data_IF_901075111958
#
_entry.id   IF_901075111958
#
_cell.length_a   1.000
_cell.length_b   1.000
_cell.length_c   1.000
_cell.angle_alpha   90.00
_cell.angle_beta   90.00
_cell.angle_gamma   90.00
#
_symmetry.space_group_name_H-M   'P 1'
#
loop_
_entity.id
_entity.type
_entity.pdbx_description
1 polymer ?
#
# COMPACT_ATOMS: atom_id res chain seq x y z
N UNK A 1 -9.63 19.95 -22.65
CA UNK A 1 -9.28 20.91 -21.47
C UNK A 1 -9.70 20.23 -20.19
N UNK A 2 -8.59 18.97 -19.32
CA UNK A 2 -8.71 18.37 -18.42
C UNK A 2 -8.37 19.29 -17.13
N UNK A 3 -9.67 19.43 -16.53
CA UNK A 3 -9.47 19.80 -14.94
C UNK A 3 -9.13 19.34 -13.70
N UNK A 4 -7.71 19.97 -13.90
CA UNK A 4 -6.79 19.64 -12.51
C UNK A 4 -7.21 20.08 -11.19
N UNK A 5 -8.43 19.70 -10.40
CA UNK A 5 -8.60 19.63 -9.44
C UNK A 5 -7.47 20.29 -8.49
N UNK A 6 -7.32 20.92 -8.03
CA UNK A 6 -6.41 21.37 -7.20
C UNK A 6 -7.25 21.18 -5.78
N UNK A 7 -7.02 20.11 -5.49
CA UNK A 7 -7.76 19.55 -4.39
C UNK A 7 -6.47 20.26 -2.80
N UNK A 8 -6.91 21.16 -2.29
CA UNK A 8 -6.84 21.27 -0.54
C UNK A 8 -5.48 21.05 -0.15
N UNK A 9 -4.18 21.94 -0.10
CA UNK A 9 -2.97 21.79 0.64
C UNK A 9 -3.12 20.81 1.98
N UNK A 10 -3.76 19.81 2.09
CA UNK A 10 -3.37 19.19 3.11
C UNK A 10 -2.03 19.01 3.06
N UNK A 11 -1.08 19.27 4.45
CA UNK A 11 0.22 18.63 5.09
C UNK A 11 0.61 17.56 4.63
N UNK A 12 1.24 17.37 3.48
CA UNK A 12 1.79 15.66 2.90
C UNK A 12 2.86 15.20 3.76
N UNK A 13 2.92 14.66 4.62
CA UNK A 13 3.91 13.57 4.69
C UNK A 13 4.93 12.87 4.02
N UNK A 14 6.41 13.24 3.89
CA UNK A 14 7.70 13.24 2.74
C UNK A 14 7.28 11.22 3.37
N UNK A 15 7.37 10.46 2.73
CA UNK A 15 8.15 8.90 3.04
C UNK A 15 8.67 8.22 2.16
N UNK A 16 8.95 7.30 2.21
CA UNK A 16 9.87 6.19 0.95
C UNK A 16 8.71 5.22 0.39
N UNK A 17 8.48 4.81 -0.76
CA UNK A 17 7.31 4.28 -1.29
C UNK A 17 7.98 2.56 -0.53
N UNK A 18 8.91 2.34 -0.44
CA UNK A 18 9.55 0.85 -0.05
C UNK A 18 8.94 1.02 1.38
N UNK A 19 8.98 1.78 1.82
CA UNK A 19 8.65 1.35 3.64
C UNK A 19 6.90 1.19 3.69
N UNK A 20 6.03 1.98 3.04
CA UNK A 20 4.87 1.55 2.89
C UNK A 20 4.51 -0.31 2.34
N UNK A 21 3.76 -1.18 3.68
CA UNK A 21 3.10 -2.12 2.96
C UNK A 21 2.41 -2.12 2.23
N UNK A 22 2.07 -3.13 0.92
CA UNK A 22 0.69 -3.24 0.72
C UNK A 22 -0.31 -3.87 1.55
N UNK A 23 -1.56 -3.78 1.09
CA UNK A 23 -3.00 -4.30 2.39
C UNK A 23 -2.85 -5.46 1.25
N UNK A 24 -2.61 -5.82 0.29
CA UNK A 24 -3.25 -7.12 -0.36
C UNK A 24 -1.78 -7.09 -1.54
N UNK A 25 -1.53 -8.60 -1.60
CA UNK A 25 -0.81 -9.28 -2.20
C UNK A 25 -0.85 -9.24 -3.85
N UNK A 26 -2.21 -9.23 -4.62
CA UNK A 26 -2.28 -9.01 -5.47
C UNK A 26 -3.37 -7.35 -5.69
N UNK A 27 -2.82 -6.38 -7.13
CA UNK A 27 -3.50 -5.72 -7.25
C UNK A 27 -3.75 -5.88 -8.86
N UNK A 28 -4.66 -4.89 -9.49
CA UNK A 28 -5.02 -4.81 -11.02
C UNK A 28 -4.02 -3.95 -11.36
N UNK A 29 -3.93 -4.21 -12.84
CA UNK A 29 -3.40 -3.84 -13.99
C UNK A 29 -3.20 -2.45 -14.41
N UNK A 30 -4.78 -1.94 -13.69
CA UNK A 30 -5.42 -0.57 -14.19
C UNK A 30 -6.15 -0.14 -13.19
N UNK A 31 -6.13 1.39 -13.32
CA UNK A 31 -6.95 2.15 -12.34
C UNK A 31 -8.53 2.00 -12.32
N UNK A 32 -8.76 2.02 -11.28
CA UNK A 32 -10.78 1.78 -11.23
C UNK A 32 -11.43 3.68 -11.79
N UNK A 33 -12.08 3.35 -12.99
CA UNK A 33 -12.71 4.51 -13.44
C UNK A 33 -11.75 4.82 -14.15
N UNK A 34 -10.38 4.46 -15.05
CA UNK A 34 -9.64 4.72 -15.96
C UNK A 34 -9.38 3.81 -17.16
N UNK A 35 -8.91 4.06 -18.29
CA UNK A 35 -8.51 2.82 -19.46
C UNK A 35 -6.23 2.91 -18.75
N UNK A 36 -6.42 3.98 -18.34
CA UNK A 36 -4.59 3.55 -17.97
C UNK A 36 -4.39 2.61 -16.87
N UNK A 37 -3.63 2.33 -17.72
CA UNK A 37 -2.77 0.83 -17.33
C UNK A 37 -1.38 2.21 -15.93
N UNK A 38 -1.57 0.67 -14.60
CA UNK A 38 0.17 1.34 -14.02
C UNK A 38 1.19 1.53 -14.58
N UNK A 39 1.40 0.47 -15.95
CA UNK A 39 2.40 0.37 -16.86
C UNK A 39 2.84 1.76 -17.88
N UNK A 40 1.43 2.17 -17.52
CA UNK A 40 2.02 3.49 -18.94
C UNK A 40 1.95 4.89 -18.16
N UNK A 41 1.81 4.72 -16.48
CA UNK A 41 1.58 5.55 -15.80
C UNK A 41 2.92 5.78 -14.99
N UNK A 42 3.60 4.50 -15.12
CA UNK A 42 4.59 4.62 -14.94
C UNK A 42 5.61 5.24 -16.21
N UNK A 43 5.58 4.75 -16.54
CA UNK A 43 5.88 4.83 -18.32
C UNK A 43 5.93 6.75 -18.56
N UNK A 44 4.96 6.95 -17.93
CA UNK A 44 4.88 8.63 -18.38
C UNK A 44 5.43 9.61 -16.92
N UNK A 45 6.07 8.75 -15.98
CA UNK A 45 6.60 9.23 -15.48
C UNK A 45 8.40 8.95 -15.69
N UNK A 46 8.70 7.74 -16.01
CA UNK A 46 10.06 7.88 -16.27
C UNK A 46 10.39 9.01 -17.64
N UNK A 47 9.21 9.06 -18.25
CA UNK A 47 9.49 9.93 -19.80
C UNK A 47 9.40 11.42 -19.22
N UNK A 48 8.48 11.39 -17.74
CA UNK A 48 9.09 13.04 -17.55
C UNK A 48 7.94 13.73 -17.81
N UNK A 49 6.82 13.12 -17.98
CA UNK A 49 5.63 13.70 -18.75
C UNK A 49 4.93 13.98 -17.49
N UNK A 50 4.67 12.86 -15.99
CA UNK A 50 4.13 13.70 -15.20
C UNK A 50 4.68 12.78 -14.23
N UNK A 51 4.90 13.59 -12.83
CA UNK A 51 5.72 13.41 -11.87
C UNK A 51 4.93 12.60 -10.67
N UNK A 52 5.50 12.14 -10.06
CA UNK A 52 5.36 11.25 -8.49
C UNK A 52 3.97 11.69 -7.88
N UNK A 53 3.90 13.38 -7.86
CA UNK A 53 3.29 14.28 -7.36
C UNK A 53 2.25 14.71 -7.73
N UNK A 54 2.00 14.42 -8.74
CA UNK A 54 1.09 14.59 -10.01
C UNK A 54 -0.50 13.86 -9.48
N UNK A 55 0.59 12.43 -9.24
CA UNK A 55 -0.55 11.65 -8.57
C UNK A 55 -1.36 11.80 -7.36
N UNK A 56 -2.61 11.62 -7.44
CA UNK A 56 -3.34 11.86 -6.26
C UNK A 56 -2.74 10.79 -5.24
N UNK A 57 -2.48 11.56 -3.57
CA UNK A 57 -1.55 10.88 -2.54
C UNK A 57 -2.19 10.46 -2.33
N UNK A 58 -1.65 9.14 -1.72
CA UNK A 58 -2.00 7.34 -1.27
C UNK A 58 -2.68 7.98 0.31
N UNK A 59 -3.49 7.55 1.13
CA UNK A 59 -3.85 7.33 2.30
C UNK A 59 -3.19 5.98 3.14
N UNK A 60 -2.32 6.63 4.11
CA UNK A 60 -1.53 5.57 4.70
C UNK A 60 -2.30 5.46 6.48
N UNK A 61 -2.18 4.18 6.76
CA UNK A 61 -2.76 3.88 7.98
C UNK A 61 -1.13 3.66 8.71
N UNK A 62 -0.84 3.86 9.78
CA UNK A 62 -0.33 4.01 10.98
C UNK A 62 -0.74 3.07 11.79
N UNK A 63 0.35 1.75 12.18
CA UNK A 63 0.61 1.17 13.17
C UNK A 63 1.61 1.06 13.94
N UNK A 64 1.52 1.10 15.67
CA UNK A 64 2.57 0.60 15.86
C UNK A 64 2.37 -0.47 16.72
N UNK A 65 3.81 -1.36 16.01
CA UNK A 65 3.65 -2.81 16.27
C UNK A 65 4.86 -3.05 17.37
N UNK A 66 4.87 -3.99 18.34
CA UNK A 66 5.85 -4.84 19.25
C UNK A 66 6.88 -5.15 17.81
N UNK A 67 7.84 -4.67 18.18
CA UNK A 67 9.16 -5.26 17.36
C UNK A 67 9.80 -6.83 18.22
N UNK A 68 9.00 -7.45 17.54
CA UNK A 68 9.36 -8.98 18.01
C UNK A 68 11.03 -9.13 17.31
N UNK A 69 11.95 -9.37 18.37
CA UNK A 69 13.20 -10.31 17.53
C UNK A 69 12.33 -11.22 16.21
N UNK A 70 13.11 -11.10 15.05
CA UNK A 70 12.64 -12.01 14.23
C UNK A 70 13.33 -13.34 15.12
N UNK A 71 12.78 -14.26 15.07
CA UNK A 71 12.72 -16.19 15.93
C UNK A 71 14.05 -16.14 15.22
N UNK A 72 15.28 -16.38 15.54
CA UNK A 72 16.16 -17.02 15.26
C UNK A 72 15.79 -18.52 15.40
N UNK A 73 15.64 -19.18 14.59
CA UNK A 73 15.92 -20.76 14.81
C UNK A 73 15.75 -20.84 16.15
N UNK A 74 14.30 -21.78 16.19
CA UNK A 74 14.16 -22.67 17.39
C UNK A 74 15.07 -24.12 17.58
N UNK A 75 16.61 -24.14 17.41
CA UNK A 75 17.44 -25.37 17.55
C UNK A 75 16.27 -26.06 18.70
N UNK A 76 16.15 -26.83 18.83
CA UNK A 76 15.43 -28.10 19.64
C UNK A 76 16.86 -29.03 20.49
N UNK A 77 17.24 -27.82 21.72
CA UNK A 77 18.09 -28.86 22.57
C UNK A 77 17.61 -29.19 23.59
N UNK A 78 17.02 -30.35 23.69
CA UNK A 78 16.27 -31.11 25.08
C UNK A 78 17.10 -31.03 26.07
N UNK A 79 17.40 -29.99 26.97
CA UNK A 79 18.53 -29.89 28.08
C UNK A 79 17.16 -29.42 29.59
N UNK A 80 17.02 -30.47 30.52
CA UNK A 80 16.17 -30.72 31.55
C UNK A 80 16.54 -29.61 32.72
N UNK A 81 15.64 -29.06 32.79
CA UNK A 81 15.26 -28.72 34.71
C UNK A 81 15.86 -27.77 35.31
N UNK A 82 15.52 -26.91 35.39
CA UNK A 82 15.98 -25.78 36.32
C UNK A 82 14.65 -24.38 36.99
N UNK A 83 14.18 -24.62 38.08
CA UNK A 83 13.42 -23.70 38.78
C UNK A 83 13.96 -22.38 39.05
N UNK A 84 13.61 -21.14 38.08
CA UNK A 84 14.51 -20.03 38.65
C UNK A 84 13.68 -18.73 38.47
N UNK A 85 12.73 -18.02 38.85
CA UNK A 85 12.37 -17.06 38.59
C UNK A 85 12.73 -15.49 38.98
N UNK A 86 13.26 -15.50 37.47
CA UNK A 86 14.30 -14.52 37.39
C UNK A 86 13.49 -12.69 37.14
N UNK A 87 12.71 -12.72 37.61
CA UNK A 87 12.01 -11.32 37.33
C UNK A 87 12.99 -10.45 36.64
N UNK A 88 13.10 -10.99 34.74
CA UNK A 88 13.88 -10.24 33.62
C UNK A 88 12.73 -8.48 33.97
N UNK A 89 14.06 -7.60 34.24
CA UNK A 89 13.69 -6.29 34.30
C UNK A 89 13.45 -6.05 32.96
N UNK A 90 12.15 -5.27 32.77
CA UNK A 90 11.72 -4.92 31.55
C UNK A 90 12.49 -4.94 30.08
N UNK A 91 13.16 -5.15 29.14
CA UNK A 91 13.32 -5.01 28.18
C UNK A 91 11.70 -3.86 27.84
N UNK A 92 12.65 -2.74 27.29
CA UNK A 92 11.35 -1.96 26.98
C UNK A 92 11.24 -1.93 25.48
N UNK A 93 9.67 -2.66 25.59
CA UNK A 93 9.50 -3.36 23.76
C UNK A 93 10.09 -2.54 22.91
N UNK A 94 10.60 -2.43 22.11
CA UNK A 94 10.85 -1.66 20.83
C UNK A 94 9.78 -1.44 20.21
N UNK A 95 8.83 -0.42 20.01
CA UNK A 95 8.02 -0.57 19.29
C UNK A 95 8.35 0.11 18.14
N UNK A 96 7.93 -0.56 17.03
CA UNK A 96 7.81 -0.34 15.31
C UNK A 96 6.68 0.45 14.87
N UNK A 97 7.00 1.44 14.42
CA UNK A 97 5.83 2.33 13.53
C UNK A 97 6.03 1.20 11.83
N UNK A 98 4.48 0.81 11.77
CA UNK A 98 4.82 0.08 10.87
C UNK A 98 3.33 0.90 9.13
N UNK A 99 3.60 1.17 8.23
CA UNK A 99 2.88 1.92 7.44
C UNK A 99 1.91 0.72 6.07
N UNK A 100 0.82 1.00 6.09
CA UNK A 100 0.00 0.46 5.13
C UNK A 100 -0.50 1.68 4.22
N UNK A 101 -0.56 0.99 2.94
CA UNK A 101 -1.33 1.84 1.75
C UNK A 101 -2.98 1.17 1.71
N UNK A 102 -3.96 2.42 1.74
CA UNK A 102 -5.05 2.55 1.24
C UNK A 102 -5.63 2.23 0.09
N UNK A 103 -4.66 2.36 -1.28
CA UNK A 103 -4.34 2.18 -2.79
C UNK A 103 -2.82 1.72 -3.43
N UNK A 104 -3.14 0.52 -3.33
CA UNK A 104 -1.91 -0.41 -3.35
C UNK A 104 -1.40 -0.24 -4.65
N UNK A 105 -2.14 0.40 -5.86
CA UNK A 105 -2.22 0.40 -7.49
C UNK A 105 -1.55 1.82 -7.29
N UNK A 106 -1.14 2.61 -6.96
CA UNK A 106 -0.83 4.29 -6.40
C UNK A 106 0.54 3.51 -5.95
N UNK A 107 0.45 2.91 -5.24
CA UNK A 107 1.78 2.60 -4.26
C UNK A 107 2.50 1.75 -5.24
N UNK A 108 2.52 1.07 -6.08
CA UNK A 108 3.14 0.20 -6.98
C UNK A 108 3.95 1.09 -7.94
N UNK A 109 3.49 1.71 -8.54
CA UNK A 109 3.79 2.87 -9.69
C UNK A 109 4.64 3.62 -9.14
N UNK A 110 4.57 4.50 -7.48
CA UNK A 110 5.52 5.06 -6.92
C UNK A 110 6.79 4.06 -5.91
N UNK A 111 6.79 2.80 -5.78
CA UNK A 111 7.49 1.56 -5.42
C UNK A 111 8.61 1.86 -6.73
N UNK A 112 7.54 1.65 -7.94
CA UNK A 112 8.72 0.78 -9.16
C UNK A 112 9.55 2.29 -9.82
N UNK A 113 8.65 3.47 -9.35
CA UNK A 113 9.77 4.86 -9.71
C UNK A 113 10.48 5.48 -8.77
N UNK A 114 10.47 4.57 -7.34
CA UNK A 114 11.53 4.56 -6.44
C UNK A 114 12.98 3.64 -6.87
N UNK A 115 12.44 2.68 -7.38
CA UNK A 115 13.25 1.87 -7.91
C UNK A 115 14.30 2.02 -8.70
N UNK A 116 13.50 2.85 -9.75
CA UNK A 116 14.33 3.25 -10.95
C UNK A 116 14.96 4.59 -11.21
N UNK A 117 14.95 5.02 -9.81
CA UNK A 117 15.77 5.97 -9.26
C UNK A 117 15.21 7.56 -9.70
N UNK A 118 13.72 7.55 -9.88
CA UNK A 118 12.77 8.60 -10.35
C UNK A 118 12.60 9.65 -9.33
N UNK A 119 12.35 8.90 -8.29
CA UNK A 119 12.06 9.66 -7.26
C UNK A 119 12.28 9.14 -5.97
N UNK A 120 12.66 9.37 -4.69
CA UNK A 120 13.34 9.41 -3.35
C UNK A 120 12.03 9.09 -2.41
N UNK A 121 11.32 9.79 -2.29
CA UNK A 121 10.08 10.19 -1.34
C UNK A 121 8.66 10.75 -2.59
N UNK A 122 7.40 10.09 -1.31
CA UNK A 122 6.09 10.82 -2.27
C UNK A 122 5.74 11.65 -1.01
N UNK A 123 4.40 12.22 -1.72
CA UNK A 123 3.71 12.72 -0.54
C UNK A 123 2.69 11.75 -0.37
N UNK A 124 2.24 11.43 1.12
CA UNK A 124 1.39 10.44 1.41
C UNK A 124 0.44 11.58 2.47
N UNK A 125 -1.30 11.15 2.66
CA UNK A 125 -1.93 11.92 3.39
C UNK A 125 -1.88 10.74 4.59
N UNK A 126 -1.44 10.56 6.03
CA UNK A 126 -1.89 10.07 6.92
C UNK A 126 -3.32 10.33 7.50
N UNK A 127 -3.84 9.07 7.60
CA UNK A 127 -5.28 8.72 8.62
C UNK A 127 -4.93 9.35 9.85
N UNK A 128 -6.12 10.00 10.63
CA UNK A 128 -6.07 10.44 11.90
C UNK A 128 -5.96 8.56 12.61
N UNK A 129 -5.37 9.13 13.63
CA UNK A 129 -5.33 8.13 14.90
C UNK A 129 -6.73 7.41 15.15
N UNK A 130 -7.68 8.11 15.38
CA UNK A 130 -8.82 7.44 15.37
C UNK A 130 -9.13 6.78 14.02
N UNK A 131 -9.03 6.80 12.42
CA UNK A 131 -9.65 6.36 11.61
C UNK A 131 -8.62 4.65 11.47
N UNK A 132 -7.12 5.11 12.06
CA UNK A 132 -5.61 3.73 12.27
C UNK A 132 -6.84 3.23 12.90
N UNK A 133 -7.47 3.62 14.00
CA UNK A 133 -7.92 2.53 15.08
C UNK A 133 -8.94 1.61 14.99
N UNK A 134 -9.77 2.75 14.17
CA UNK A 134 -11.24 1.86 13.83
C UNK A 134 -10.88 0.85 12.31
N UNK A 135 -9.39 1.05 11.44
CA UNK A 135 -9.37 0.14 11.04
C UNK A 135 -8.27 -1.07 11.45
N UNK A 136 -7.58 -1.14 12.20
CA UNK A 136 -6.95 -1.77 12.95
C UNK A 136 -7.71 -2.72 13.87
N UNK A 137 -8.56 -2.43 14.44
CA UNK A 137 -9.41 -3.18 15.62
C UNK A 137 -10.56 -3.82 14.62
N UNK A 138 -11.29 -3.83 13.68
CA UNK A 138 -12.82 -3.80 12.69
C UNK A 138 -12.12 -4.44 12.03
N UNK A 139 -10.77 -4.46 11.16
CA UNK A 139 -10.78 -4.88 9.92
C UNK A 139 -11.56 -4.21 9.05
N UNK A 140 -11.39 -4.15 7.94
CA UNK A 140 -11.94 -4.25 6.36
C UNK A 140 -12.23 -5.12 5.79
N UNK A 141 -13.14 -5.22 4.87
CA UNK A 141 -12.89 -6.25 3.93
C UNK A 141 -11.72 -5.56 2.93
N UNK A 142 -11.02 -4.25 2.85
CA UNK A 142 -9.86 -3.55 2.28
C UNK A 142 -8.76 -3.51 2.88
N UNK A 143 -9.11 -4.22 4.22
CA UNK A 143 -7.55 -3.47 5.15
C UNK A 143 -7.49 -5.15 6.41
N UNK A 144 -6.66 -5.77 6.20
CA UNK A 144 -6.35 -6.76 7.29
C UNK A 144 -4.41 -6.83 7.32
N UNK A 145 -4.75 -6.80 9.07
CA UNK A 145 -3.01 -6.75 8.95
C UNK A 145 -2.34 -7.93 8.82
N UNK A 146 -3.45 -9.05 8.80
CA UNK A 146 -2.46 -10.73 8.16
C UNK A 146 -2.69 -10.70 7.19
N UNK A 147 -2.99 -9.71 6.33
CA UNK A 147 -2.91 -9.68 4.91
C UNK A 147 -1.91 -9.22 4.12
N UNK A 148 -1.28 -7.98 5.08
CA UNK A 148 -0.37 -6.85 4.11
C UNK A 148 0.89 -7.73 4.16
N UNK A 149 1.77 -6.78 3.08
CA UNK A 149 3.22 -7.61 2.50
C UNK A 149 4.16 -6.47 2.08
N UNK A 150 4.98 -6.60 2.31
CA UNK A 150 6.13 -5.62 2.08
C UNK A 150 6.68 -6.09 1.09
N UNK A 151 6.73 -7.06 0.20
CA UNK A 151 7.25 -7.64 -0.67
C UNK A 151 6.67 -7.64 -2.30
N UNK A 152 6.84 -8.17 -3.43
CA UNK A 152 5.95 -7.62 -4.19
C UNK A 152 5.09 -8.36 -4.83
N UNK A 153 3.80 -7.47 -5.27
CA UNK A 153 2.66 -7.45 -5.29
C UNK A 153 2.28 -8.21 -6.94
N UNK A 154 1.41 -9.48 -6.54
CA UNK A 154 1.38 -9.98 -8.38
C UNK A 154 0.09 -9.09 -9.02
N UNK A 155 0.55 -8.60 -10.29
CA UNK A 155 -0.48 -7.82 -11.06
C UNK A 155 -1.50 -8.85 -11.91
N UNK A 156 -2.87 -8.65 -11.98
CA UNK A 156 -3.57 -9.48 -12.53
C UNK A 156 -4.52 -8.43 -13.21
N UNK A 157 -4.21 -9.03 -14.72
CA UNK A 157 -4.89 -8.52 -15.96
C UNK A 157 -6.70 -8.08 -15.75
N UNK A 158 -7.20 -6.85 -15.86
CA UNK A 158 -8.39 -6.52 -15.65
C UNK A 158 -8.57 -7.03 -16.78
N UNK A 159 -9.80 -8.31 -16.53
CA UNK A 159 -10.82 -8.27 -17.51
C UNK A 159 -11.37 -7.40 -18.20
N UNK A 160 -11.28 -6.83 -19.63
CA UNK A 160 -11.92 -5.83 -20.54
C UNK A 160 -13.18 -6.68 -20.46
N UNK A 161 -14.53 -5.90 -19.62
CA UNK A 161 -15.69 -6.79 -19.85
C UNK A 161 -16.02 -5.70 -21.75
N UNK A 162 -16.79 -6.74 -22.75
CA UNK A 162 -16.81 -6.17 -24.01
C UNK A 162 -17.95 -5.25 -23.88
N UNK A 163 -17.63 -4.21 -24.56
CA UNK A 163 -19.01 -3.27 -24.92
C UNK A 163 -19.86 -3.94 -24.98
N UNK A 164 -21.63 -4.13 -24.14
CA UNK A 164 -22.80 -4.83 -24.38
C UNK A 164 -22.97 -4.05 -25.75
N UNK A 165 -23.14 -5.08 -27.30
CA UNK A 165 -23.37 -4.15 -27.89
C UNK A 165 -25.10 -3.79 -27.55
N UNK A 166 -25.10 -2.71 -28.31
CA UNK A 166 -26.06 -1.53 -28.20
C UNK A 166 -26.48 -2.43 -29.24
N UNK A 167 -28.00 -3.24 -29.13
CA UNK A 167 -28.93 -3.76 -30.16
C UNK A 167 -29.39 -2.34 -31.06
N UNK A 168 -28.50 -2.36 -32.62
CA UNK A 168 -29.12 -1.38 -33.02
C UNK A 168 -30.66 -1.88 -33.56
N UNK A 169 -30.99 -0.95 -32.69
CA UNK A 169 -33.10 -1.06 -32.99
C UNK A 169 -33.29 -0.39 -34.05
N UNK A 170 -32.75 -1.05 -35.70
CA UNK A 170 -33.65 -1.18 -36.84
C UNK A 170 -34.90 -0.99 -36.55
N UNK A 171 -34.90 0.32 -36.89
CA UNK A 171 -36.62 1.16 -36.82
C UNK A 171 -36.65 1.32 -38.82
N UNK A 172 -36.88 0.08 -39.17
CA UNK A 172 -37.54 0.71 -40.62
C UNK A 172 -38.72 0.61 -39.97
N UNK A 173 -39.43 1.67 -40.18
CA UNK A 173 -41.20 2.06 -40.58
C UNK A 173 -41.44 3.08 -41.20
#
# INVERSE_FOLDING_TARGET
MSRHATRGTTARTRVRPSTIWFTHGRIHDRFSGCAKTLAETLDDIVRGRITVDDLPPISVVTHDVDAVESDGSASEDRGRRGRGRRERRGDRAKTERRLYSMNNRRLWVMREAERLGVCEDVGVRMLSREQCEVLLRKGSRNFRVDRCTPGPVKIVPTREEPPERRAEGENDA
#
